data_IF_147705483754
#
_entry.id   IF_147705483754
#
_cell.length_a   1.000
_cell.length_b   1.000
_cell.length_c   1.000
_cell.angle_alpha   90.00
_cell.angle_beta   90.00
_cell.angle_gamma   90.00
#
_symmetry.space_group_name_H-M   'P 1'
#
loop_
_entity.id
_entity.type
_entity.pdbx_description
1 polymer ?
#
# COMPACT_ATOMS: atom_id res chain seq x y z
N UNK A 1 -33.97 2.20 -17.17
CA UNK A 1 -32.84 1.42 -17.42
C UNK A 1 -31.38 1.67 -16.79
N UNK A 2 -31.32 0.95 -15.69
CA UNK A 2 -29.90 1.05 -15.31
C UNK A 2 -29.08 0.26 -15.44
N UNK A 3 -28.25 1.10 -16.83
CA UNK A 3 -27.12 1.10 -17.81
C UNK A 3 -26.27 0.48 -17.20
N UNK A 4 -25.89 0.29 -15.95
CA UNK A 4 -24.47 -0.95 -15.22
C UNK A 4 -25.52 -1.35 -14.34
N UNK A 5 -24.56 -2.58 -14.12
CA UNK A 5 -24.56 -3.60 -13.21
C UNK A 5 -23.85 -4.14 -12.22
N UNK A 6 -24.25 -3.15 -11.22
CA UNK A 6 -23.48 -3.04 -9.59
C UNK A 6 -23.26 -4.54 -9.14
N UNK A 7 -22.01 -4.30 -9.10
CA UNK A 7 -21.05 -5.63 -8.21
C UNK A 7 -22.16 -5.60 -6.61
N UNK A 8 -22.14 -6.69 -5.88
CA UNK A 8 -22.93 -6.70 -4.79
C UNK A 8 -21.82 -7.07 -3.71
N UNK A 9 -21.45 -6.29 -2.87
CA UNK A 9 -20.11 -6.02 -1.76
C UNK A 9 -21.13 -6.15 -0.90
N UNK A 10 -21.07 -7.46 -0.12
CA UNK A 10 -21.33 -7.58 1.57
C UNK A 10 -21.08 -6.46 1.92
N UNK A 11 -21.82 -6.13 3.26
CA UNK A 11 -21.57 -4.74 4.23
C UNK A 11 -20.41 -5.76 5.02
N UNK A 12 -18.98 -4.61 4.97
CA UNK A 12 -18.58 -5.33 6.54
C UNK A 12 -18.87 -5.54 7.48
N UNK A 13 -18.18 -6.80 8.31
CA UNK A 13 -18.46 -7.16 9.44
C UNK A 13 -17.77 -6.44 10.58
N UNK A 14 -16.67 -5.38 10.19
CA UNK A 14 -15.76 -4.91 10.79
C UNK A 14 -15.51 -3.31 9.89
N UNK A 15 -16.63 -2.83 10.50
CA UNK A 15 -17.00 -1.19 10.07
C UNK A 15 -15.29 -0.18 10.27
N UNK A 16 -14.91 0.52 9.07
CA UNK A 16 -14.32 1.84 9.74
C UNK A 16 -15.04 2.78 10.13
N UNK A 17 -14.42 3.70 11.45
CA UNK A 17 -15.19 4.49 11.94
C UNK A 17 -13.89 5.55 12.38
N UNK A 18 -14.35 7.20 12.62
CA UNK A 18 -13.14 7.75 12.73
C UNK A 18 -12.24 7.22 14.07
N UNK A 19 -12.29 6.50 14.52
CA UNK A 19 -11.52 5.71 16.20
C UNK A 19 -10.46 4.60 15.34
N UNK A 20 -11.01 4.20 13.87
CA UNK A 20 -10.25 3.22 13.44
C UNK A 20 -8.60 3.82 12.84
N UNK A 21 -7.87 3.65 12.86
CA UNK A 21 -6.30 3.78 12.40
C UNK A 21 -6.14 2.79 11.14
N UNK A 22 -6.21 3.23 10.31
CA UNK A 22 -6.13 2.19 8.45
C UNK A 22 -4.64 2.33 8.54
N UNK A 23 -3.90 1.04 8.24
CA UNK A 23 -2.63 1.41 6.90
C UNK A 23 -2.93 0.84 5.84
N UNK A 24 -2.03 1.04 4.66
CA UNK A 24 -2.74 0.64 3.70
C UNK A 24 -1.49 0.25 2.56
N UNK A 25 -1.31 -0.75 2.04
CA UNK A 25 0.24 -1.16 1.78
C UNK A 25 0.13 -2.06 0.64
N UNK A 26 0.58 -1.83 -0.43
CA UNK A 26 0.48 -2.47 -1.89
C UNK A 26 1.02 -1.79 -2.93
N UNK A 27 0.35 -1.81 -4.50
CA UNK A 27 0.35 -1.17 -5.36
C UNK A 27 -0.09 0.46 -5.08
N UNK A 28 0.37 1.32 -6.61
CA UNK A 28 0.13 2.66 -6.22
C UNK A 28 -1.00 2.94 -6.25
N UNK A 29 -2.18 2.35 -5.92
CA UNK A 29 -3.73 2.56 -6.12
C UNK A 29 -4.06 2.59 -4.35
N UNK A 30 -2.95 1.52 -3.91
CA UNK A 30 -3.06 2.14 -2.51
C UNK A 30 -2.73 3.64 -2.00
N UNK A 31 -1.57 4.13 -2.58
CA UNK A 31 -1.80 5.51 -1.99
C UNK A 31 -3.02 6.23 -2.58
N UNK A 32 -3.40 6.47 -3.38
CA UNK A 32 -4.14 6.91 -3.75
C UNK A 32 -5.87 6.90 -2.81
N UNK A 33 -5.60 5.22 -2.43
CA UNK A 33 -6.59 5.09 -1.55
C UNK A 33 -6.45 5.47 0.25
N UNK A 34 -5.28 5.88 0.30
CA UNK A 34 -4.54 6.85 1.34
C UNK A 34 -4.62 7.87 1.32
N UNK A 35 -4.65 8.72 0.16
CA UNK A 35 -5.05 10.05 -0.01
C UNK A 35 -6.40 10.70 0.24
N UNK A 36 -7.32 9.48 -0.09
CA UNK A 36 -8.85 9.54 0.02
C UNK A 36 -9.03 9.12 1.75
N UNK A 37 -8.26 8.20 2.40
CA UNK A 37 -8.28 8.61 4.44
C UNK A 37 -7.95 9.73 4.77
N UNK A 38 -6.99 10.38 3.95
CA UNK A 38 -5.97 12.01 4.53
C UNK A 38 -7.02 13.00 4.06
N UNK A 39 -7.18 13.21 3.41
CA UNK A 39 -8.09 13.84 2.95
C UNK A 39 -9.59 13.98 3.62
N UNK A 40 -10.21 12.72 4.45
CA UNK A 40 -11.34 12.78 4.49
C UNK A 40 -10.45 12.86 6.45
N UNK A 41 -9.35 12.90 6.49
CA UNK A 41 -8.85 13.23 8.22
C UNK A 41 -8.95 11.94 8.84
N UNK A 42 -8.89 10.63 8.41
CA UNK A 42 -8.15 9.61 9.39
C UNK A 42 -6.91 9.10 9.21
N UNK A 43 -7.25 8.53 10.58
CA UNK A 43 -5.67 8.20 10.90
C UNK A 43 -5.11 6.61 10.21
N UNK A 44 -4.07 7.58 9.28
CA UNK A 44 -4.12 6.46 8.12
C UNK A 44 -2.72 6.61 7.53
N UNK A 45 -1.91 5.93 7.47
CA UNK A 45 -0.39 5.61 6.92
C UNK A 45 -0.44 4.29 5.20
N UNK A 46 0.37 5.03 4.35
CA UNK A 46 0.53 4.32 3.28
C UNK A 46 1.47 4.07 2.59
N UNK A 47 1.99 2.98 2.32
CA UNK A 47 3.26 2.68 1.87
C UNK A 47 4.39 2.94 2.53
N UNK A 48 4.62 2.49 3.65
CA UNK A 48 6.10 2.93 4.29
C UNK A 48 7.36 2.96 3.98
N UNK A 49 7.25 1.31 3.35
CA UNK A 49 8.30 0.85 1.95
C UNK A 49 8.21 1.35 0.44
N UNK A 50 7.14 2.41 0.29
CA UNK A 50 6.85 2.77 -1.28
C UNK A 50 5.95 1.75 -1.56
N UNK A 51 6.18 1.37 -2.47
CA UNK A 51 4.63 0.06 -3.78
C UNK A 51 5.44 -0.73 -3.54
N UNK A 52 5.06 -1.64 -2.76
CA UNK A 52 5.26 -3.35 -3.12
C UNK A 52 3.76 -4.02 -3.38
N UNK A 53 3.71 -4.46 -4.59
CA UNK A 53 2.61 -5.23 -4.99
C UNK A 53 2.06 -6.56 -5.23
N UNK A 54 3.55 -7.41 -5.03
CA UNK A 54 3.75 -8.55 -5.05
C UNK A 54 3.89 -9.31 -4.05
N UNK A 55 2.61 -10.32 -3.67
CA UNK A 55 2.54 -10.46 -1.98
C UNK A 55 4.20 -11.71 -1.59
N UNK A 56 4.37 -12.13 -2.62
CA UNK A 56 5.96 -12.64 -2.52
C UNK A 56 7.13 -12.08 -2.73
N UNK A 57 6.98 -10.65 -2.61
CA UNK A 57 8.16 -9.82 -2.13
C UNK A 57 7.84 -8.89 -0.97
N UNK A 58 6.45 -9.02 -0.84
CA UNK A 58 5.79 -8.39 0.72
C UNK A 58 6.29 -9.07 1.90
N UNK A 59 6.03 -10.62 2.11
CA UNK A 59 5.78 -11.32 3.17
C UNK A 59 7.28 -11.45 4.20
N UNK A 60 8.08 -11.10 3.22
CA UNK A 60 9.63 -10.94 4.36
C UNK A 60 9.65 -10.05 4.88
N UNK A 61 8.90 -8.78 4.38
CA UNK A 61 9.17 -7.46 4.83
C UNK A 61 8.53 -7.68 6.09
N UNK A 62 6.77 -8.21 6.26
CA UNK A 62 6.00 -8.63 7.68
C UNK A 62 7.19 -9.18 8.52
N UNK A 63 7.44 -10.19 7.97
CA UNK A 63 8.17 -11.15 8.90
C UNK A 63 9.05 -10.22 9.78
N UNK A 64 9.33 -9.43 8.66
CA UNK A 64 11.09 -8.61 9.33
C UNK A 64 10.57 -8.30 10.69
N UNK A 65 9.25 -7.49 10.29
CA UNK A 65 8.68 -6.45 11.23
C UNK A 65 8.03 -7.36 12.57
N UNK A 66 7.61 -8.74 12.41
CA UNK A 66 7.06 -9.38 13.46
C UNK A 66 8.21 -9.82 14.19
N UNK A 67 9.27 -10.23 13.75
CA UNK A 67 10.52 -10.43 14.79
C UNK A 67 11.04 -9.90 15.04
N UNK A 68 11.03 -8.13 14.48
CA UNK A 68 11.48 -7.26 14.87
C UNK A 68 13.40 -7.03 14.18
N UNK A 69 13.46 -7.81 13.03
CA UNK A 69 14.85 -7.99 12.14
C UNK A 69 15.38 -6.61 11.71
N UNK A 70 16.37 -5.92 12.39
CA UNK A 70 16.48 -4.67 11.98
C UNK A 70 17.51 -4.57 10.51
N UNK A 71 17.13 -4.03 9.82
CA UNK A 71 18.03 -3.82 8.59
C UNK A 71 19.73 -3.45 8.35
N UNK A 72 20.42 -4.06 8.20
CA UNK A 72 21.71 -3.89 8.17
C UNK A 72 22.57 -2.91 6.81
N UNK A 73 23.54 -2.62 6.61
CA UNK A 73 24.29 -2.64 5.93
C UNK A 73 24.42 -3.66 4.45
N UNK A 74 24.41 -4.74 5.20
CA UNK A 74 24.53 -5.72 3.90
C UNK A 74 22.97 -6.68 3.18
N UNK A 75 21.77 -5.65 3.47
CA UNK A 75 20.83 -5.61 3.34
C UNK A 75 21.07 -4.42 1.93
N UNK A 76 22.03 -3.76 1.80
CA UNK A 76 21.74 -2.68 0.70
C UNK A 76 23.01 -3.05 -0.22
N UNK A 77 22.93 -2.45 -1.29
CA UNK A 77 23.84 -2.04 -2.47
C UNK A 77 23.77 -0.90 -3.28
N UNK A 78 24.88 -0.02 -3.68
CA UNK A 78 25.44 1.14 -4.17
C UNK A 78 25.08 0.75 -5.81
N UNK A 79 23.93 1.93 -6.22
CA UNK A 79 24.05 2.57 -7.42
C UNK A 79 23.55 3.83 -7.60
N UNK A 80 24.31 4.09 -9.44
CA UNK A 80 23.77 5.72 -9.59
C UNK A 80 23.47 7.12 -8.24
N UNK A 81 24.89 6.09 -7.48
CA UNK A 81 25.19 7.16 -6.65
C UNK A 81 24.06 7.24 -5.11
N UNK A 82 23.36 6.23 -4.85
CA UNK A 82 22.86 5.86 -3.97
C UNK A 82 22.41 4.58 -3.51
N UNK A 83 22.18 4.36 -2.32
CA UNK A 83 22.37 3.50 -1.58
C UNK A 83 20.75 2.44 -1.85
N UNK A 84 20.39 1.81 -2.21
CA UNK A 84 19.27 0.53 -2.36
C UNK A 84 19.19 -0.26 -1.54
N UNK A 85 17.86 -1.03 -1.59
CA UNK A 85 17.54 -2.71 -0.94
C UNK A 85 16.39 -3.15 -2.18
N UNK A 86 17.00 -4.49 -2.08
CA UNK A 86 15.92 -5.28 -3.33
C UNK A 86 14.44 -5.52 -2.33
N UNK A 87 14.34 -5.28 -1.14
CA UNK A 87 13.25 -5.37 -0.28
C UNK A 87 12.08 -4.20 -0.18
N UNK A 88 12.58 -3.05 -0.63
CA UNK A 88 11.59 -2.48 -0.90
C UNK A 88 12.03 -0.84 -2.21
N UNK A 89 10.96 -0.48 -2.03
CA UNK A 89 10.61 0.69 -3.54
C UNK A 89 11.98 1.50 -3.51
N UNK A 90 12.38 2.52 -3.84
CA UNK A 90 13.86 3.72 -4.18
C UNK A 90 13.40 4.63 -3.46
N UNK A 91 11.37 5.03 -2.81
CA UNK A 91 11.72 6.13 -2.09
C UNK A 91 12.57 6.23 -0.77
N UNK A 92 13.10 5.04 -0.10
CA UNK A 92 14.26 5.17 0.81
C UNK A 92 15.76 5.26 0.68
N UNK A 93 16.00 5.08 -0.93
CA UNK A 93 17.16 5.40 -1.43
C UNK A 93 17.97 6.63 -0.86
N UNK A 94 19.16 6.02 -0.12
CA UNK A 94 19.78 7.68 0.65
C UNK A 94 21.32 7.48 -0.28
N UNK A 95 21.97 8.22 -0.06
CA UNK A 95 23.35 8.75 -0.51
C UNK A 95 24.49 8.01 0.40
N UNK A 96 24.08 7.46 1.58
CA UNK A 96 24.96 6.81 2.07
C UNK A 96 24.41 5.16 2.52
N UNK A 97 25.18 4.42 2.57
CA UNK A 97 25.05 3.22 3.49
C UNK A 97 23.98 3.17 4.63
N UNK A 98 25.32 4.32 5.52
CA UNK A 98 24.54 4.44 6.63
C UNK A 98 23.35 4.95 7.15
N UNK A 99 22.93 6.15 6.37
CA UNK A 99 21.72 6.93 6.27
C UNK A 99 20.52 5.70 5.70
N UNK A 100 20.94 5.62 4.75
CA UNK A 100 20.01 3.99 3.85
C UNK A 100 19.62 2.78 4.91
N UNK A 101 20.28 2.62 5.52
CA UNK A 101 19.97 1.64 7.61
C UNK A 101 19.71 2.78 7.98
N UNK A 102 19.95 3.74 8.30
CA UNK A 102 18.73 4.68 9.52
C UNK A 102 17.48 4.57 9.08
N UNK A 103 17.21 5.41 7.37
CA UNK A 103 16.06 5.36 6.82
C UNK A 103 14.91 4.16 7.03
N UNK A 104 15.79 2.93 6.57
CA UNK A 104 15.20 1.46 6.84
C UNK A 104 14.18 1.03 7.81
N UNK A 105 15.71 1.47 8.87
CA UNK A 105 15.42 1.09 10.29
C UNK A 105 13.92 2.06 10.81
N UNK A 106 13.72 3.19 10.15
CA UNK A 106 13.10 3.82 10.60
C UNK A 106 11.79 3.82 10.32
N UNK A 107 11.61 3.83 9.03
CA UNK A 107 10.27 2.79 8.67
C UNK A 107 9.70 1.70 8.86
N UNK A 108 10.97 1.07 9.41
CA UNK A 108 10.49 -0.32 10.23
C UNK A 108 10.18 -0.27 11.59
N UNK A 109 10.14 0.56 12.06
CA UNK A 109 9.93 1.09 13.27
C UNK A 109 8.60 1.87 13.09
N UNK A 110 8.39 2.64 12.50
CA UNK A 110 6.98 3.62 12.29
C UNK A 110 6.26 2.66 11.82
N UNK A 111 6.56 1.97 10.68
CA UNK A 111 5.61 0.87 10.25
C UNK A 111 4.93 -0.57 11.20
N UNK A 112 5.97 -0.43 12.46
CA UNK A 112 5.72 -1.82 13.75
C UNK A 112 4.80 -0.93 14.56
N UNK A 113 5.11 0.11 14.87
CA UNK A 113 4.15 0.79 15.78
C UNK A 113 2.93 1.37 15.02
N UNK A 114 2.72 1.56 14.17
CA UNK A 114 1.52 1.55 13.46
C UNK A 114 1.16 1.23 12.97
N UNK A 115 1.08 -0.17 12.74
CA UNK A 115 0.46 -1.41 13.00
C UNK A 115 0.27 -2.01 13.93
N UNK A 116 0.84 -2.05 15.14
CA UNK A 116 0.06 -2.25 16.40
C UNK A 116 -1.27 -1.39 16.91
N UNK A 117 -1.32 -0.39 16.36
CA UNK A 117 -2.15 1.02 16.80
C UNK A 117 -3.61 0.75 15.52
N UNK A 118 -3.39 -0.13 14.53
CA UNK A 118 -4.22 -0.15 13.62
C UNK A 118 -5.39 -1.12 13.78
N UNK A 119 -6.31 -0.48 13.66
CA UNK A 119 -7.62 -1.68 13.55
C UNK A 119 -7.79 -2.12 12.43
N UNK A 120 -7.23 -1.82 11.31
CA UNK A 120 -7.14 -2.35 9.84
C UNK A 120 -6.00 -1.94 8.64
N UNK A 121 -5.99 -2.81 7.99
CA UNK A 121 -4.67 -3.16 7.12
C UNK A 121 -5.35 -3.94 6.13
N UNK A 122 -4.70 -2.29 4.93
CA UNK A 122 -5.89 -2.81 3.86
C UNK A 122 -4.14 -3.50 2.43
N UNK A 123 -4.30 -4.52 2.10
CA UNK A 123 -3.47 -5.01 0.98
C UNK A 123 -3.94 -4.78 -0.21
N UNK A 124 -3.45 -3.86 -1.15
CA UNK A 124 -3.82 -3.84 -2.54
C UNK A 124 -2.74 -4.41 -3.75
N UNK A 125 -3.15 -6.14 -3.72
CA UNK A 125 -2.21 -6.69 -4.41
C UNK A 125 -2.00 -6.04 -6.13
N UNK A 126 -1.20 -6.10 -7.02
CA UNK A 126 -0.60 -5.30 -7.56
C UNK A 126 -0.42 -6.87 -9.25
N UNK A 127 0.25 -7.64 -9.16
CA UNK A 127 0.44 -8.66 -10.06
C UNK A 127 1.11 -10.15 -9.55
N UNK A 128 0.93 -10.92 -9.92
CA UNK A 128 1.76 -11.99 -9.54
C UNK A 128 2.22 -12.53 -10.55
N UNK A 129 2.70 -11.41 -11.30
CA UNK A 129 4.70 -11.48 -11.50
C UNK A 129 5.43 -10.85 -11.00
N UNK A 130 6.86 -11.06 -10.90
CA UNK A 130 7.57 -10.33 -9.88
C UNK A 130 8.99 -10.76 -10.53
N UNK A 131 9.93 -10.49 -9.90
CA UNK A 131 11.29 -10.89 -9.95
C UNK A 131 12.08 -11.41 -9.15
N UNK A 132 12.54 -12.57 -9.95
CA UNK A 132 13.49 -12.87 -8.44
C UNK A 132 15.34 -13.26 -8.90
N UNK A 133 15.99 -13.22 -7.53
CA UNK A 133 17.21 -13.09 -8.08
C UNK A 133 18.09 -14.23 -8.20
N UNK A 134 18.30 -14.37 -9.39
CA UNK A 134 18.84 -15.38 -9.54
C UNK A 134 20.35 -15.64 -9.00
N UNK A 135 20.22 -16.83 -8.58
CA UNK A 135 21.99 -16.40 -7.55
C UNK A 135 23.10 -17.34 -8.80
N UNK A 136 23.56 -16.25 -9.66
CA UNK A 136 24.93 -15.99 -10.21
C UNK A 136 25.54 -15.11 -10.82
N UNK A 137 25.81 -14.61 -10.18
CA UNK A 137 27.03 -13.59 -9.68
C UNK A 137 28.46 -14.14 -9.16
N UNK A 138 28.36 -15.09 -8.61
CA UNK A 138 29.41 -15.65 -7.66
C UNK A 138 29.96 -16.37 -8.89
N UNK A 139 29.38 -17.48 -9.88
CA UNK A 139 29.65 -18.46 -10.60
C UNK A 139 30.55 -18.12 -11.92
N UNK A 140 30.58 -17.53 -13.01
CA UNK A 140 30.75 -16.98 -14.17
C UNK A 140 32.08 -15.81 -13.71
N UNK A 141 32.91 -16.15 -13.12
CA UNK A 141 33.88 -15.17 -12.80
C UNK A 141 33.85 -13.54 -13.50
N UNK A 142 32.67 -13.02 -13.31
CA UNK A 142 32.48 -11.12 -14.01
C UNK A 142 31.39 -10.87 -13.12
N UNK A 143 31.09 -11.80 -11.40
CA UNK A 143 29.93 -11.13 -10.84
C UNK A 143 30.72 -10.95 -9.24
N UNK A 144 31.83 -10.65 -8.83
CA UNK A 144 32.46 -10.42 -7.53
C UNK A 144 31.54 -8.70 -7.44
N UNK A 145 31.94 -8.38 -8.39
CA UNK A 145 31.83 -6.66 -8.73
C UNK A 145 30.79 -6.03 -8.97
N UNK A 146 29.76 -6.66 -8.45
CA UNK A 146 28.06 -5.66 -9.24
C UNK A 146 28.06 -5.20 -8.05
N UNK A 147 28.54 -5.89 -7.04
CA UNK A 147 27.50 -5.89 -5.25
C UNK A 147 28.78 -5.64 -4.52
N UNK A 148 30.06 -5.61 -4.73
CA UNK A 148 31.33 -4.89 -3.94
C UNK A 148 30.87 -3.52 -4.05
N UNK A 149 31.16 -2.92 -2.84
CA UNK A 149 31.59 -1.49 -2.78
C UNK A 149 32.82 -1.32 -3.10
N UNK A 150 32.66 0.30 -3.77
CA UNK A 150 33.70 0.50 -4.19
C UNK A 150 35.31 0.88 -2.91
N UNK A 151 35.86 -0.39 -3.19
CA UNK A 151 36.77 0.37 -2.06
C UNK A 151 37.71 1.03 -1.56
N UNK A 152 37.06 2.93 -2.29
CA UNK A 152 37.79 3.64 -1.65
C UNK A 152 36.41 4.83 -0.88
N UNK A 153 35.45 4.14 -0.92
CA UNK A 153 34.25 4.92 0.32
C UNK A 153 34.71 4.43 1.34
N UNK A 154 35.19 5.86 2.42
CA UNK A 154 35.20 4.88 3.79
C UNK A 154 34.18 4.31 4.58
N UNK A 155 33.08 4.89 4.13
CA UNK A 155 31.62 4.26 5.28
C UNK A 155 31.20 2.81 4.17
N UNK A 156 32.14 2.04 3.31
CA UNK A 156 31.61 0.94 2.78
C UNK A 156 31.54 0.11 3.91
N UNK A 157 30.58 -1.21 3.65
CA UNK A 157 30.68 -2.23 4.65
C UNK A 157 31.63 -3.03 4.01
N UNK A 158 31.91 -3.76 5.25
CA UNK A 158 33.00 -4.51 5.22
C UNK A 158 32.53 -6.20 5.00
N UNK A 159 31.16 -6.40 5.04
CA UNK A 159 30.96 -7.33 4.10
C UNK A 159 29.69 -7.09 3.05
N UNK A 160 30.37 -7.90 2.08
CA UNK A 160 29.08 -7.75 0.43
C UNK A 160 27.86 -8.23 0.76
N UNK A 161 27.32 -7.52 0.05
CA UNK A 161 25.47 -7.97 0.05
C UNK A 161 25.60 -8.77 -0.64
N UNK A 162 25.38 -9.86 0.05
CA UNK A 162 25.06 -11.14 -0.69
C UNK A 162 23.31 -11.74 -0.92
N UNK A 163 22.75 -11.42 -2.00
CA UNK A 163 21.50 -11.74 -1.32
C UNK A 163 20.82 -13.25 -1.79
N UNK A 164 19.71 -13.81 -1.19
CA UNK A 164 19.66 -15.09 -1.28
C UNK A 164 19.10 -15.60 -2.39
N UNK A 165 19.85 -16.01 -3.39
CA UNK A 165 19.41 -16.98 -3.91
C UNK A 165 17.99 -17.37 -4.09
N UNK A 166 17.07 -16.79 -5.24
CA UNK A 166 15.61 -17.29 -5.53
C UNK A 166 14.87 -16.26 -4.42
N UNK A 167 15.23 -15.16 -3.98
CA UNK A 167 14.48 -14.38 -3.19
C UNK A 167 13.52 -13.16 -4.60
N UNK A 168 12.27 -13.11 -3.82
CA UNK A 168 11.48 -12.60 -4.82
C UNK A 168 12.11 -11.01 -4.56
N UNK A 169 11.92 -9.93 -5.18
CA UNK A 169 12.57 -8.55 -4.94
C UNK A 169 11.22 -7.30 -5.33
N UNK A 170 10.99 -6.66 -4.46
CA UNK A 170 10.00 -5.31 -4.41
C UNK A 170 10.15 -4.40 -5.52
N UNK A 171 11.38 -4.16 -5.96
CA UNK A 171 12.40 -3.05 -7.07
C UNK A 171 13.45 -3.53 -7.14
N UNK A 172 13.82 -4.02 -8.53
CA UNK A 172 15.03 -4.11 -9.52
C UNK A 172 15.87 -3.21 -9.48
N UNK A 173 15.76 -1.77 -9.33
CA UNK A 173 16.60 -0.51 -8.96
C UNK A 173 17.15 -0.21 -10.30
N UNK A 174 16.81 -0.69 -11.44
CA UNK A 174 17.43 -0.51 -12.64
C UNK A 174 18.46 -1.77 -12.92
N UNK A 175 19.10 -2.50 -11.96
CA UNK A 175 20.28 -3.10 -12.40
C UNK A 175 20.15 -4.12 -13.43
N UNK A 176 21.21 -4.72 -14.06
CA UNK A 176 21.25 -5.91 -14.93
C UNK A 176 20.01 -6.62 -14.95
N UNK A 177 19.45 -6.65 -15.91
CA UNK A 177 18.52 -7.90 -16.14
C UNK A 177 19.03 -9.23 -15.69
N UNK A 178 19.75 -9.47 -16.09
CA UNK A 178 20.66 -10.91 -15.88
C UNK A 178 21.01 -11.29 -15.03
N UNK A 179 20.70 -10.52 -13.69
CA UNK A 179 20.68 -10.78 -12.14
C UNK A 179 19.26 -11.31 -11.65
N UNK A 180 18.01 -11.23 -12.70
CA UNK A 180 16.76 -11.17 -12.46
C UNK A 180 16.19 -12.45 -13.27
N UNK A 181 15.58 -13.20 -12.60
CA UNK A 181 14.26 -13.92 -13.60
C UNK A 181 13.24 -13.32 -13.87
N UNK A 182 11.97 -12.96 -14.03
CA UNK A 182 10.87 -13.08 -14.05
C UNK A 182 10.01 -14.16 -14.00
N UNK A 183 9.28 -14.33 -13.32
CA UNK A 183 8.54 -15.48 -12.88
C UNK A 183 7.03 -14.92 -12.60
N UNK A 184 5.90 -15.76 -12.61
CA UNK A 184 4.34 -15.93 -12.20
C UNK A 184 4.73 -16.37 -11.32
N UNK A 185 4.39 -16.22 -10.02
CA UNK A 185 3.80 -17.37 -8.42
C UNK A 185 2.97 -18.10 -8.90
N UNK A 186 3.50 -18.96 -8.71
CA UNK A 186 2.31 -19.84 -8.38
C UNK A 186 1.02 -20.11 -7.23
N UNK A 187 -0.28 -20.86 -7.92
CA UNK A 187 -1.43 -20.85 -6.54
C UNK A 187 -0.74 -20.91 -5.39
N UNK A 188 0.20 -22.14 -4.95
CA UNK A 188 0.46 -22.05 -3.51
C UNK A 188 1.27 -21.36 -3.35
N UNK A 189 2.38 -20.72 -3.86
CA UNK A 189 2.89 -19.49 -3.32
C UNK A 189 2.77 -18.19 -3.05
N UNK A 190 1.51 -17.81 -4.50
CA UNK A 190 0.49 -16.77 -3.27
C UNK A 190 -0.12 -16.99 -2.42
N UNK A 191 -0.67 -18.44 -2.32
CA UNK A 191 -1.62 -18.42 -0.27
C UNK A 191 -0.19 -18.55 0.41
N UNK A 192 0.95 -19.44 0.51
CA UNK A 192 1.56 -19.46 1.44
C UNK A 192 2.32 -17.59 1.84
N UNK A 193 2.45 -16.69 0.64
CA UNK A 193 2.41 -15.73 1.03
C UNK A 193 1.85 -14.96 1.98
N UNK A 194 0.37 -15.33 1.56
CA UNK A 194 -0.79 -14.34 2.32
C UNK A 194 -0.97 -14.90 3.70
N UNK A 195 -0.49 -16.34 3.61
CA UNK A 195 -0.51 -17.35 5.07
C UNK A 195 0.72 -16.36 5.93
N UNK A 196 1.90 -15.98 5.22
CA UNK A 196 3.04 -16.00 6.00
C UNK A 196 2.97 -14.29 6.58
N UNK A 197 1.86 -13.68 6.15
CA UNK A 197 1.78 -12.09 6.13
C UNK A 197 0.86 -11.95 7.29
N UNK A 198 -0.28 -12.78 7.02
CA UNK A 198 -1.32 -12.82 8.46
C UNK A 198 -0.88 -13.58 9.04
N UNK A 199 0.23 -14.86 9.76
CA UNK A 199 0.65 -14.77 10.84
C UNK A 199 1.52 -13.89 11.36
N UNK A 200 2.31 -13.30 10.55
CA UNK A 200 3.46 -12.02 10.86
C UNK A 200 2.27 -10.67 11.56
N UNK A 201 1.49 -10.49 10.72
CA UNK A 201 0.34 -9.67 11.46
C UNK A 201 -0.05 -10.37 12.89
N UNK A 202 -0.88 -11.61 13.04
CA UNK A 202 -1.13 -11.91 14.33
C UNK A 202 -0.26 -12.21 15.07
N UNK A 203 1.28 -12.36 15.59
CA UNK A 203 2.33 -11.61 16.15
C UNK A 203 2.29 -10.02 16.11
N UNK A 204 2.39 -9.17 15.58
CA UNK A 204 2.43 -7.89 15.52
C UNK A 204 1.05 -7.24 16.42
N UNK A 205 -0.46 -7.61 16.03
CA UNK A 205 -1.72 -7.13 16.45
C UNK A 205 -2.50 -8.14 15.99
N UNK A 206 -2.76 -9.23 16.85
CA UNK A 206 -3.85 -10.29 16.97
C UNK A 206 -5.45 -9.91 16.36
N UNK A 207 -5.43 -8.46 16.66
CA UNK A 207 -7.03 -7.69 16.51
C UNK A 207 -7.20 -7.08 15.19
N UNK A 208 -6.08 -7.20 14.70
CA UNK A 208 -6.23 -6.54 13.03
C UNK A 208 -7.13 -6.88 12.30
N UNK A 209 -8.03 -6.45 11.77
CA UNK A 209 -8.86 -6.79 10.45
C UNK A 209 -7.60 -6.42 9.12
N UNK A 210 -7.52 -7.80 8.48
CA UNK A 210 -7.09 -7.46 7.01
C UNK A 210 -8.11 -7.85 5.77
N UNK A 211 -7.71 -6.83 5.13
CA UNK A 211 -9.15 -6.26 3.89
C UNK A 211 -7.78 -6.54 2.65
N UNK A 212 -8.45 -7.92 1.78
CA UNK A 212 -7.05 -7.31 0.53
C UNK A 212 -7.98 -7.08 -0.67
N UNK A 213 -7.73 -6.56 -1.66
CA UNK A 213 -8.51 -5.97 -2.70
C UNK A 213 -6.79 -6.05 -3.62
N UNK A 214 -7.34 -6.56 -5.14
CA UNK A 214 -7.00 -6.66 -6.23
C UNK A 214 -7.43 -5.48 -6.85
N UNK A 215 -5.15 -4.99 -7.09
CA UNK A 215 -5.19 -3.40 -7.99
C UNK A 215 -5.81 -3.12 -8.77
N UNK A 216 -6.71 -1.95 -9.22
CA UNK A 216 -7.67 -2.01 -10.59
C UNK A 216 -6.70 -1.64 -11.98
N UNK A 217 -5.03 -1.35 -11.28
CA UNK A 217 -4.32 -0.48 -12.12
C UNK A 217 -4.21 -1.85 -13.11
N UNK A 218 -3.79 -1.75 -14.32
CA UNK A 218 -3.40 -2.56 -15.90
C UNK A 218 -1.87 -2.87 -15.64
N UNK A 219 -0.71 -3.91 -15.59
CA UNK A 219 0.11 -4.45 -15.72
C UNK A 219 0.24 -4.25 -17.35
N UNK A 220 0.26 -3.35 -18.14
CA UNK A 220 0.56 -3.61 -19.72
C UNK A 220 1.61 -3.93 -20.41
N UNK A 221 2.70 -3.40 -19.58
CA UNK A 221 4.13 -3.87 -20.08
C UNK A 221 4.27 -5.45 -20.44
N UNK A 222 3.72 -6.20 -19.61
CA UNK A 222 4.04 -7.75 -20.39
C UNK A 222 2.78 -8.35 -21.61
N UNK A 223 1.61 -7.53 -21.84
CA UNK A 223 0.78 -7.60 -22.12
C UNK A 223 -0.60 -7.67 -21.72
N UNK A 224 -1.53 -7.80 -22.43
CA UNK A 224 -3.30 -7.42 -21.71
C UNK A 224 -3.72 -8.75 -21.06
N UNK A 225 -3.08 -10.11 -22.16
CA UNK A 225 -3.24 -11.40 -21.14
C UNK A 225 -2.27 -11.34 -20.24
N UNK A 226 -1.00 -11.45 -20.07
CA UNK A 226 -0.65 -11.47 -18.78
C UNK A 226 -0.60 -11.12 -17.79
N UNK A 227 -1.16 -9.63 -17.52
CA UNK A 227 -2.14 -9.27 -16.85
C UNK A 227 -3.74 -9.88 -16.51
N UNK A 228 -4.48 -10.28 -17.33
CA UNK A 228 -5.66 -10.60 -17.01
C UNK A 228 -5.10 -11.90 -16.16
N UNK A 229 -3.98 -13.28 -16.75
CA UNK A 229 -3.84 -14.36 -16.03
C UNK A 229 -2.93 -13.61 -14.42
N UNK A 230 -2.17 -12.84 -14.24
CA UNK A 230 -1.71 -12.14 -13.00
C UNK A 230 -2.87 -12.47 -12.11
N UNK A 231 -4.12 -10.94 -12.75
CA UNK A 231 -5.40 -10.56 -12.04
C UNK A 231 -5.66 -11.72 -11.42
N UNK A 232 -6.25 -13.07 -12.35
CA UNK A 232 -7.04 -14.16 -12.10
C UNK A 232 -6.36 -14.87 -11.51
N UNK A 233 -4.91 -14.87 -11.09
CA UNK A 233 -4.04 -15.75 -10.27
C UNK A 233 -4.01 -15.15 -8.59
N UNK A 234 -4.17 -14.10 -9.01
CA UNK A 234 -4.62 -12.98 -7.59
C UNK A 234 -5.71 -13.24 -6.76
N UNK A 235 -7.13 -12.68 -7.79
CA UNK A 235 -7.93 -13.25 -7.19
C UNK A 235 -8.22 -14.76 -6.69
N UNK A 236 -8.02 -15.73 -7.29
CA UNK A 236 -8.19 -17.22 -6.91
C UNK A 236 -7.26 -17.16 -5.23
N UNK A 237 -6.37 -16.86 -5.22
CA UNK A 237 -5.30 -17.00 -3.81
C UNK A 237 -5.86 -16.19 -3.33
N UNK A 238 -6.33 -14.49 -3.52
CA UNK A 238 -7.15 -14.31 -2.29
C UNK A 238 -7.85 -15.14 -1.57
N UNK A 239 -9.16 -15.38 -2.73
CA UNK A 239 -10.50 -16.11 -2.14
C UNK A 239 -10.48 -17.37 -1.62
N UNK A 240 -9.45 -18.18 -2.08
CA UNK A 240 -8.92 -19.36 -1.42
C UNK A 240 -8.22 -19.33 -0.38
N UNK A 241 -7.36 -18.17 -0.14
CA UNK A 241 -6.89 -17.71 1.08
C UNK A 241 -7.43 -17.97 2.31
N UNK A 242 -8.84 -16.45 2.21
CA UNK A 242 -10.09 -16.66 2.80
C UNK A 242 -10.82 -17.72 3.38
N UNK A 243 -11.06 -18.06 2.51
CA UNK A 243 -11.56 -19.33 2.56
C UNK A 243 -11.44 -20.89 3.19
N UNK A 244 -10.21 -20.65 3.02
CA UNK A 244 -9.79 -22.27 3.71
C UNK A 244 -9.06 -21.81 5.54
N UNK A 245 -9.42 -20.49 5.54
CA UNK A 245 -9.20 -20.26 7.23
C UNK A 245 -10.19 -20.52 8.36
N UNK A 246 -10.11 -20.77 9.60
CA UNK A 246 -10.41 -21.66 10.59
C UNK A 246 -11.43 -20.63 10.92
N UNK A 247 -13.19 -20.14 11.33
CA UNK A 247 -13.82 -19.41 11.67
C UNK A 247 -13.59 -18.44 12.37
N UNK A 248 -12.99 -18.58 13.29
CA UNK A 248 -12.54 -17.74 13.79
C UNK A 248 -11.25 -16.37 13.11
N UNK A 249 -10.62 -16.81 12.32
CA UNK A 249 -9.76 -16.14 11.34
C UNK A 249 -10.43 -15.34 10.81
N UNK A 250 -11.47 -16.12 9.82
CA UNK A 250 -12.18 -15.63 8.81
C UNK A 250 -13.00 -14.42 9.25
N UNK A 251 -13.00 -14.38 10.07
CA UNK A 251 -14.09 -12.85 10.61
C UNK A 251 -12.89 -11.92 10.42
N UNK A 252 -12.35 -12.11 10.81
CA UNK A 252 -10.75 -10.97 10.92
C UNK A 252 -10.08 -10.25 8.93
N UNK A 253 -10.81 -11.08 7.85
CA UNK A 253 -10.68 -11.26 6.66
C UNK A 253 -11.85 -10.82 5.89
N UNK A 254 -11.36 -9.79 4.84
CA UNK A 254 -12.36 -9.36 3.43
C UNK A 254 -11.46 -9.18 2.68
N UNK A 255 -12.53 -8.67 1.58
CA UNK A 255 -12.16 -9.13 0.14
C UNK A 255 -12.93 -7.23 -0.15
N UNK A 256 -12.36 -6.76 -0.69
CA UNK A 256 -12.90 -5.25 -2.02
C UNK A 256 -12.73 -5.69 -3.19
N UNK A 257 -13.44 -5.41 -4.23
CA UNK A 257 -13.26 -6.01 -5.59
C UNK A 257 -12.85 -4.64 -6.13
N UNK A 258 -11.73 -3.85 -6.26
CA UNK A 258 -11.47 -2.52 -6.68
C UNK A 258 -11.44 -3.28 -8.23
N UNK A 259 -10.61 -3.99 -8.13
CA UNK A 259 -10.18 -4.61 -10.08
C UNK A 259 -11.76 -4.73 -10.37
N UNK A 260 -12.60 -5.40 -10.23
CA UNK A 260 -13.63 -5.72 -11.32
C UNK A 260 -14.70 -4.78 -10.65
N UNK A 261 -14.71 -3.66 -10.12
CA UNK A 261 -15.48 -2.44 -10.52
C UNK A 261 -14.92 -1.50 -11.21
N UNK A 262 -13.75 -1.66 -11.35
CA UNK A 262 -12.88 -1.48 -13.05
C UNK A 262 -13.32 -1.45 -14.05
N UNK A 263 -13.18 -2.92 -14.25
CA UNK A 263 -13.18 -3.88 -14.89
C UNK A 263 -15.13 -3.99 -15.34
N UNK A 264 -16.09 -3.83 -14.47
CA UNK A 264 -17.57 -4.13 -15.14
C UNK A 264 -18.14 -3.09 -14.18
N UNK A 265 -18.08 -2.06 -13.89
CA UNK A 265 -18.98 -0.77 -13.35
C UNK A 265 -18.29 0.28 -14.47
N UNK A 266 -17.15 0.26 -14.44
CA UNK A 266 -15.94 1.25 -15.39
C UNK A 266 -15.74 1.37 -16.44
N UNK A 267 -16.78 0.78 -17.04
CA UNK A 267 -16.34 0.02 -18.90
C UNK A 267 -15.47 0.89 -19.88
N UNK A 268 -15.33 1.83 -19.90
CA UNK A 268 -14.97 3.16 -20.47
C UNK A 268 -13.83 3.54 -20.45
N UNK A 269 -13.27 3.83 -21.60
CA UNK A 269 -11.56 4.92 -21.71
C UNK A 269 -11.34 5.92 -20.97
N UNK A 270 -12.69 6.49 -20.48
CA UNK A 270 -12.57 7.74 -20.04
C UNK A 270 -12.23 7.51 -17.92
N UNK A 271 -12.46 6.33 -17.77
CA UNK A 271 -12.00 6.07 -16.64
C UNK A 271 -11.06 5.59 -16.36
N UNK A 272 -9.73 5.47 -17.53
CA UNK A 272 -8.05 4.92 -17.50
C UNK A 272 -7.67 6.51 -17.53
N UNK A 273 -6.18 6.75 -17.34
CA UNK A 273 -5.25 8.16 -17.31
C UNK A 273 -4.63 7.91 -18.47
N UNK A 274 -4.08 8.92 -19.33
CA UNK A 274 -3.78 8.64 -20.74
C UNK A 274 -2.79 7.35 -21.37
N UNK A 275 -2.07 6.93 -19.93
CA UNK A 275 -1.30 5.46 -20.37
C UNK A 275 -2.19 4.51 -20.27
N UNK A 276 -3.53 4.34 -20.11
CA UNK A 276 -4.31 3.27 -20.71
C UNK A 276 -4.33 2.23 -19.53
N UNK A 277 -3.60 2.37 -18.04
CA UNK A 277 -3.49 1.64 -17.23
C UNK A 277 -3.96 1.79 -16.01
N UNK A 278 -3.63 3.54 -15.70
CA UNK A 278 -4.28 4.03 -14.47
C UNK A 278 -5.49 3.98 -14.06
N UNK A 279 -6.38 4.20 -13.27
CA UNK A 279 -7.52 4.46 -12.96
C UNK A 279 -7.47 5.89 -13.09
N UNK A 280 -8.77 6.99 -13.99
CA UNK A 280 -8.69 8.28 -13.53
C UNK A 280 -9.07 8.56 -11.94
N UNK A 281 -8.67 10.08 -11.74
CA UNK A 281 -9.42 10.76 -10.88
C UNK A 281 -10.89 10.19 -10.49
N UNK A 282 -11.87 10.13 -11.81
CA UNK A 282 -13.14 10.16 -11.95
C UNK A 282 -13.01 8.20 -11.53
N UNK A 283 -12.29 7.75 -11.72
CA UNK A 283 -12.76 6.05 -11.55
C UNK A 283 -11.95 5.58 -10.20
N UNK A 284 -10.86 6.53 -9.71
CA UNK A 284 -10.71 6.47 -8.02
C UNK A 284 -11.29 7.11 -7.24
N UNK A 285 -12.66 8.04 -7.13
CA UNK A 285 -13.48 8.47 -6.77
C UNK A 285 -14.70 7.91 -6.53
N UNK A 286 -15.52 7.26 -7.73
CA UNK A 286 -16.46 6.07 -7.91
C UNK A 286 -15.76 5.01 -6.96
N UNK A 287 -14.61 4.13 -7.37
CA UNK A 287 -14.38 3.00 -6.38
C UNK A 287 -14.21 3.52 -4.93
N UNK A 288 -13.80 5.15 -4.29
CA UNK A 288 -14.04 5.23 -3.09
C UNK A 288 -15.23 5.77 -2.49
N UNK A 289 -16.53 6.11 -3.47
CA UNK A 289 -17.82 6.01 -2.77
C UNK A 289 -18.41 4.12 -2.86
N UNK A 290 -17.71 3.54 -3.69
CA UNK A 290 -18.28 2.26 -3.40
C UNK A 290 -17.21 1.38 -2.46
N UNK A 291 -16.42 1.94 -1.97
CA UNK A 291 -15.39 1.15 -0.82
C UNK A 291 -16.34 1.68 0.51
N UNK A 292 -16.41 3.26 0.71
CA UNK A 292 -17.43 3.62 1.86
C UNK A 292 -18.17 3.64 2.20
N UNK A 293 -19.06 3.44 0.90
CA UNK A 293 -20.93 2.38 1.56
C UNK A 293 -21.16 1.50 1.96
N UNK A 294 -20.02 0.13 1.93
CA UNK A 294 -19.81 -0.84 2.04
C UNK A 294 -19.06 -1.19 3.60
N UNK A 295 -17.87 -0.46 3.74
CA UNK A 295 -17.11 -0.45 4.76
C UNK A 295 -17.26 0.74 5.84
N UNK A 296 -17.94 1.79 6.09
CA UNK A 296 -17.91 2.35 7.07
C UNK A 296 -19.78 2.56 7.39
N UNK A 297 -19.95 2.96 8.71
CA UNK A 297 -20.94 3.20 9.18
C UNK A 297 -21.56 4.06 8.93
N UNK A 298 -22.85 4.76 8.99
CA UNK A 298 -23.80 5.41 8.56
C UNK A 298 -23.19 6.89 9.59
N UNK A 299 -22.88 6.76 10.55
CA UNK A 299 -22.50 7.88 11.40
C UNK A 299 -21.17 8.30 11.23
N UNK A 300 -20.14 7.38 10.63
CA UNK A 300 -19.28 7.36 10.13
C UNK A 300 -18.95 8.59 8.98
N UNK A 301 -19.94 8.35 7.94
CA UNK A 301 -20.41 8.78 6.62
C UNK A 301 -20.93 9.90 6.97
N UNK A 302 -21.80 10.58 7.49
CA UNK A 302 -22.04 11.76 7.95
C UNK A 302 -21.11 12.50 8.78
N UNK A 303 -20.52 12.33 9.58
CA UNK A 303 -18.88 12.85 10.09
C UNK A 303 -17.74 13.34 8.79
N UNK A 304 -18.12 12.30 8.20
CA UNK A 304 -17.18 12.58 6.84
C UNK A 304 -18.07 14.31 5.97
N UNK A 305 -19.14 13.80 6.00
CA UNK A 305 -19.59 15.36 5.33
C UNK A 305 -19.52 16.32 6.32
N UNK A 306 -19.62 16.61 7.36
CA UNK A 306 -19.36 17.63 8.86
C UNK A 306 -17.71 18.36 8.27
N UNK A 307 -16.78 16.86 7.90
CA UNK A 307 -15.24 17.10 8.27
C UNK A 307 -14.95 17.97 6.67
N UNK A 308 -15.34 17.55 5.56
CA UNK A 308 -15.63 17.62 4.36
C UNK A 308 -15.85 19.53 3.97
N UNK A 309 -16.98 19.42 4.70
CA UNK A 309 -17.70 21.02 5.00
C UNK A 309 -16.73 21.92 5.67
N UNK A 310 -15.81 21.56 6.49
CA UNK A 310 -15.31 22.54 6.96
C UNK A 310 -14.01 22.82 6.52
N UNK A 311 -13.70 21.75 5.95
CA UNK A 311 -12.30 22.11 4.88
C UNK A 311 -12.89 23.07 3.96
N UNK A 312 -13.89 22.86 3.39
CA UNK A 312 -14.29 23.57 2.10
C UNK A 312 -14.35 25.44 2.89
N UNK A 313 -14.95 25.55 3.71
CA UNK A 313 -15.29 26.72 4.45
C UNK A 313 -13.36 26.93 4.55
N UNK A 314 -13.01 26.41 5.53
CA UNK A 314 -11.36 26.71 5.68
C UNK A 314 -10.82 27.48 3.75
N UNK A 315 -10.83 26.77 3.06
CA UNK A 315 -10.32 26.89 2.01
C UNK A 315 -10.95 28.07 1.58
N UNK A 316 -12.22 28.49 1.85
CA UNK A 316 -12.88 29.36 0.84
C UNK A 316 -12.44 30.99 0.84
N UNK A 317 -12.14 31.47 -0.06
CA UNK A 317 -11.72 33.10 -0.81
C UNK A 317 -12.72 34.21 -0.54
N UNK A 318 -13.62 34.21 0.34
CA UNK A 318 -14.10 35.26 0.74
C UNK A 318 -14.11 36.44 -0.91
N UNK A 319 -15.09 37.06 -1.16
CA UNK A 319 -14.92 37.99 -2.07
C UNK A 319 -15.13 39.64 -1.28
N UNK A 320 -15.38 39.91 0.25
CA UNK A 320 -15.43 40.93 1.05
C UNK A 320 -14.98 40.73 2.76
N UNK A 321 -13.85 40.78 2.54
CA UNK A 321 -13.29 40.32 3.94
C UNK A 321 -13.69 41.02 5.03
N UNK A 322 -14.01 42.45 5.30
CA UNK A 322 -14.36 43.05 5.83
C UNK A 322 -15.55 43.49 6.12
N UNK A 323 -16.29 42.63 5.84
CA UNK A 323 -18.38 42.52 5.84
C UNK A 323 -18.61 41.68 7.34
N UNK A 324 -19.68 42.17 7.22
CA UNK A 324 -20.22 41.62 9.09
C UNK A 324 -20.19 40.29 8.84
N UNK A 325 -20.85 40.31 7.77
CA UNK A 325 -21.30 38.02 7.48
C UNK A 325 -20.43 37.97 7.15
N UNK A 326 -19.00 38.08 6.63
CA UNK A 326 -17.51 37.31 6.65
C UNK A 326 -17.01 37.29 8.20
N UNK A 327 -17.25 38.13 9.21
CA UNK A 327 -16.92 38.31 10.06
C UNK A 327 -17.56 36.74 11.20
N UNK A 328 -19.24 36.65 10.98
CA UNK A 328 -20.01 35.65 11.43
C UNK A 328 -19.63 34.51 11.01
N UNK A 329 -19.09 34.46 9.83
CA UNK A 329 -18.97 33.04 9.21
C UNK A 329 -17.43 32.67 9.98
N UNK A 330 -16.94 33.44 9.98
CA UNK A 330 -15.55 32.93 10.20
C UNK A 330 -15.41 32.84 12.06
N UNK A 331 -16.64 33.07 12.82
CA UNK A 331 -16.54 33.01 13.82
C UNK A 331 -17.87 31.55 14.36
N UNK A 332 -18.42 31.22 13.10
CA UNK A 332 -19.20 30.08 13.06
C UNK A 332 -18.20 28.76 12.39
N UNK A 333 -17.04 29.14 11.76
CA UNK A 333 -16.59 28.04 11.03
C UNK A 333 -14.84 27.59 12.69
N UNK A 334 -15.06 28.53 13.04
CA UNK A 334 -14.03 28.61 14.37
C UNK A 334 -14.60 27.55 15.82
N UNK A 335 -16.19 27.65 15.17
CA UNK A 335 -17.17 26.94 16.58
C UNK A 335 -17.16 25.43 15.56
N UNK A 336 -17.49 25.27 14.52
CA UNK A 336 -17.71 23.61 13.86
C UNK A 336 -16.13 23.16 14.02
N UNK A 337 -15.07 23.73 13.60
CA UNK A 337 -13.63 23.15 13.91
C UNK A 337 -13.10 22.98 15.37
N UNK A 338 -13.79 23.68 16.55
CA UNK A 338 -13.64 23.70 17.77
C UNK A 338 -14.58 22.37 18.69
N UNK A 339 -15.75 21.70 17.98
CA UNK A 339 -16.53 20.85 18.06
C UNK A 339 -16.00 19.59 17.44
N UNK A 340 -15.56 19.20 16.01
CA UNK A 340 -14.91 18.59 15.20
C UNK A 340 -13.81 17.71 16.59
N UNK A 341 -13.02 19.15 16.89
CA UNK A 341 -11.90 18.77 17.63
C UNK A 341 -12.40 18.09 19.17
N UNK A 342 -13.18 18.58 19.40
CA UNK A 342 -13.80 18.12 20.86
C UNK A 342 -13.89 16.61 20.39
N UNK A 343 -14.90 16.13 19.66
CA UNK A 343 -15.06 14.70 18.93
C UNK A 343 -13.24 13.94 18.83
N UNK A 344 -12.76 14.42 17.79
CA UNK A 344 -11.60 13.87 17.69
C UNK A 344 -10.58 14.66 17.79
N UNK A 345 -9.40 14.81 18.79
CA UNK A 345 -8.65 15.59 19.07
C UNK A 345 -7.37 15.76 18.21
N UNK A 346 -6.97 14.87 17.46
CA UNK A 346 -5.90 14.70 16.20
C UNK A 346 -5.91 15.00 14.84
N UNK A 347 -7.53 16.29 14.53
CA UNK A 347 -7.75 16.73 13.70
C UNK A 347 -7.51 18.31 13.50
N UNK A 348 -7.02 18.32 12.62
CA UNK A 348 -6.07 19.91 12.67
C UNK A 348 -6.86 20.49 11.38
N UNK A 349 -7.11 21.77 11.15
CA UNK A 349 -7.91 22.56 10.03
C UNK A 349 -6.63 23.74 9.88
#
# INVERSE_FOLDING_TARGET
MELQTKIRIPTSQTPIGYESQVALWGSCFSAHMGDKFKQAQFRSDANPFGVIFNPMAMAPLFERMASGTLFQACDFFESQEKWHSFTFHSKLSQASAAEAVEAANQALFGAIEFIKGSSHLIITLGSAWGYVLVGTAAANGQGSDLFTAPSESFDAPTESFVPPSEAWVANCHKQPASIFEKKIASQGQLQDALQRIQQALKQLNPKIHLLLTVSPVRHLKDGLQENSRSKAALLTAVHDFIESQHPSTQAQLSYFPSYEIQMDELRDYRFYTPDMAHPSEQAVSYIWERFKAVTMTPECLEFMDRVSKVQRDVNHRPFQEKSAAHRAFKSKLKENIRDIQREYPWMFY
#
